data_IF_580534502693
#
_entry.id   IF_580534502693
#
_cell.length_a   1.000
_cell.length_b   1.000
_cell.length_c   1.000
_cell.angle_alpha   90.00
_cell.angle_beta   90.00
_cell.angle_gamma   90.00
#
_symmetry.space_group_name_H-M   'P 1'
#
loop_
_entity.id
_entity.type
_entity.pdbx_description
1 polymer ?
#
# COMPACT_ATOMS: atom_id res chain seq x y z
N UNK A 1 1.56 -2.24 12.79
CA UNK A 1 1.87 -1.85 11.49
C UNK A 1 2.07 -2.92 9.95
N UNK A 2 2.81 -4.13 10.05
CA UNK A 2 2.47 -4.47 9.34
C UNK A 2 1.32 -5.17 8.57
N UNK A 3 0.45 -5.69 9.77
CA UNK A 3 -1.08 -6.10 9.59
C UNK A 3 -1.58 -5.11 8.31
N UNK A 4 -1.25 -3.96 8.83
CA UNK A 4 -1.87 -2.56 7.88
C UNK A 4 -1.70 -2.52 6.68
N UNK A 5 0.21 -2.38 6.49
CA UNK A 5 0.43 -2.03 5.27
C UNK A 5 0.30 -3.61 4.44
N UNK A 6 0.09 -4.86 4.91
CA UNK A 6 -0.28 -5.75 4.01
C UNK A 6 -1.75 -6.06 3.53
N UNK A 7 -2.66 -5.26 4.64
CA UNK A 7 -3.42 -5.07 3.76
C UNK A 7 -3.58 -4.12 2.54
N UNK A 8 -3.46 -2.85 2.99
CA UNK A 8 -3.27 -1.69 1.97
C UNK A 8 -2.39 -2.31 0.40
N UNK A 9 -1.16 -3.26 0.44
CA UNK A 9 -0.52 -3.71 -0.70
C UNK A 9 -2.04 -4.57 -1.68
N UNK A 10 -2.68 -5.61 -0.41
CA UNK A 10 -3.43 -6.67 -1.05
C UNK A 10 -4.71 -5.77 -1.50
N UNK A 11 -4.92 -4.92 -0.83
CA UNK A 11 -6.52 -4.09 -1.23
C UNK A 11 -6.33 -3.33 -3.02
N UNK A 12 -4.71 -2.80 -2.76
CA UNK A 12 -4.21 -2.50 -4.00
C UNK A 12 -4.85 -2.58 -5.47
N UNK A 13 -4.39 -4.28 -5.21
CA UNK A 13 -4.94 -5.59 -6.31
C UNK A 13 -6.37 -5.32 -6.79
N UNK A 14 -7.21 -5.18 -6.07
CA UNK A 14 -8.53 -5.23 -6.01
C UNK A 14 -9.12 -4.12 -6.72
N UNK A 15 -8.16 -2.80 -6.15
CA UNK A 15 -8.89 -1.33 -6.35
C UNK A 15 -8.38 -1.15 -8.17
N UNK A 16 -7.64 -2.14 -8.93
CA UNK A 16 -6.81 -1.65 -10.06
C UNK A 16 -7.44 -2.59 -11.17
N UNK A 17 -8.19 -3.75 -10.52
CA UNK A 17 -8.82 -4.62 -11.65
C UNK A 17 -9.47 -4.08 -12.55
N UNK A 18 -9.65 -3.79 -13.77
CA UNK A 18 -10.12 -3.72 -14.89
C UNK A 18 -10.46 -4.46 -15.89
N UNK A 19 -11.37 -3.96 -16.65
CA UNK A 19 -12.20 -4.90 -18.01
C UNK A 19 -11.14 -4.51 -18.88
N UNK A 20 -10.48 -6.02 -19.55
CA UNK A 20 -10.14 -6.10 -21.07
C UNK A 20 -11.05 -6.71 -21.55
N UNK A 21 -11.14 -6.27 -22.55
CA UNK A 21 -11.66 -6.75 -24.10
C UNK A 21 -10.66 -7.18 -25.09
N UNK A 22 -11.51 -7.93 -25.98
CA UNK A 22 -10.77 -8.84 -27.21
C UNK A 22 -12.33 -8.41 -28.56
N UNK A 23 -12.10 -7.88 -29.36
CA UNK A 23 -13.05 -7.35 -30.46
C UNK A 23 -12.14 -8.66 -31.41
N UNK A 24 -14.06 -9.05 -31.98
CA UNK A 24 -13.72 -9.80 -32.80
C UNK A 24 -14.95 -10.24 -34.32
N UNK A 25 -15.63 -8.80 -34.15
CA UNK A 25 -16.27 -8.39 -35.24
C UNK A 25 -16.06 -8.84 -36.55
N UNK A 26 -16.33 -8.14 -37.52
CA UNK A 26 -16.42 -8.62 -38.82
C UNK A 26 -14.80 -7.67 -39.12
N UNK A 27 -13.47 -8.41 -40.09
CA UNK A 27 -12.79 -7.24 -40.26
C UNK A 27 -12.21 -6.73 -38.60
N UNK A 28 -12.29 -7.27 -37.61
CA UNK A 28 -11.95 -6.96 -36.21
C UNK A 28 -12.36 -5.74 -35.30
N UNK A 29 -14.25 -5.24 -36.17
CA UNK A 29 -14.77 -4.51 -35.68
C UNK A 29 -15.39 -5.24 -34.19
N UNK A 30 -15.53 -3.89 -32.78
CA UNK A 30 -15.40 -4.29 -31.68
C UNK A 30 -17.41 -4.23 -31.59
N UNK A 31 -18.14 -4.27 -32.37
CA UNK A 31 -19.79 -4.45 -32.69
C UNK A 31 -20.21 -6.30 -31.48
N UNK A 32 -19.19 -7.03 -31.88
CA UNK A 32 -18.79 -7.84 -30.77
C UNK A 32 -17.58 -7.83 -30.15
N UNK A 33 -17.64 -7.99 -28.79
CA UNK A 33 -16.46 -8.39 -28.19
C UNK A 33 -16.83 -9.35 -26.92
N UNK A 34 -15.31 -10.02 -26.53
CA UNK A 34 -16.25 -10.53 -25.18
C UNK A 34 -15.26 -9.91 -24.20
N UNK A 35 -15.21 -9.68 -22.93
CA UNK A 35 -14.53 -9.30 -22.08
C UNK A 35 -14.01 -9.69 -20.83
N UNK A 36 -13.24 -9.44 -20.11
CA UNK A 36 -13.10 -10.49 -19.04
C UNK A 36 -12.28 -9.52 -17.81
N UNK A 37 -12.04 -9.38 -16.31
CA UNK A 37 -11.19 -8.90 -15.28
C UNK A 37 -9.96 -9.25 -15.53
N UNK A 38 -9.33 -7.94 -15.50
CA UNK A 38 -7.26 -8.49 -15.98
C UNK A 38 -6.99 -7.36 -14.42
N UNK A 39 -6.17 -7.98 -14.13
CA UNK A 39 -4.93 -7.15 -13.59
C UNK A 39 -4.01 -5.87 -14.48
N UNK A 40 -3.70 -5.11 -14.15
CA UNK A 40 -3.06 -3.74 -14.47
C UNK A 40 -1.66 -4.62 -15.05
N UNK A 41 -0.50 -4.51 -15.71
CA UNK A 41 1.15 -4.68 -15.09
C UNK A 41 1.52 -4.10 -14.17
N UNK A 42 2.25 -5.04 -13.11
CA UNK A 42 2.44 -4.57 -11.80
C UNK A 42 3.63 -3.84 -11.61
N UNK A 43 3.89 -2.50 -12.78
CA UNK A 43 4.38 -1.71 -12.57
C UNK A 43 3.01 -0.39 -11.99
N UNK A 44 2.08 -0.28 -12.50
CA UNK A 44 0.51 0.51 -12.27
C UNK A 44 1.28 0.47 -10.59
N UNK A 45 1.12 -0.75 -10.04
CA UNK A 45 0.64 -1.25 -8.38
C UNK A 45 1.62 -0.47 -8.57
N UNK A 46 2.95 -0.72 -8.26
CA UNK A 46 4.71 -0.23 -7.99
C UNK A 46 4.29 1.02 -7.61
N UNK A 47 4.34 1.93 -8.89
CA UNK A 47 3.97 3.34 -9.13
C UNK A 47 2.67 3.75 -7.99
N UNK A 48 1.58 2.98 -7.66
CA UNK A 48 0.79 3.25 -6.63
C UNK A 48 1.49 3.31 -5.18
N UNK A 49 2.00 2.13 -4.92
CA UNK A 49 2.28 2.02 -3.82
C UNK A 49 3.41 3.12 -3.44
N UNK A 50 4.05 3.42 -4.55
CA UNK A 50 5.28 4.59 -4.42
C UNK A 50 4.68 5.47 -3.97
N UNK A 51 3.88 5.95 -4.41
CA UNK A 51 2.83 7.48 -4.10
C UNK A 51 2.00 7.29 -2.75
N UNK A 52 1.94 5.91 -2.37
CA UNK A 52 1.67 5.50 -0.65
C UNK A 52 2.54 5.47 -0.26
N UNK A 53 4.10 5.38 -0.53
CA UNK A 53 5.24 5.83 0.48
C UNK A 53 5.42 7.47 0.17
N UNK A 54 4.85 7.72 -0.93
CA UNK A 54 5.65 9.62 -0.09
C UNK A 54 4.74 9.70 0.82
N UNK A 55 3.44 9.65 0.52
CA UNK A 55 2.46 9.87 1.51
C UNK A 55 2.32 9.07 3.39
N UNK A 56 3.50 8.32 3.04
CA UNK A 56 3.14 7.31 4.37
C UNK A 56 2.43 8.05 5.68
N UNK A 57 1.62 7.46 6.78
CA UNK A 57 1.24 8.48 8.08
C UNK A 57 2.34 8.26 8.84
N UNK A 58 2.70 8.83 9.64
CA UNK A 58 3.29 8.50 10.29
C UNK A 58 2.50 8.72 12.14
N UNK A 59 2.44 7.77 13.04
CA UNK A 59 1.62 6.99 13.81
C UNK A 59 2.83 7.50 15.35
N UNK A 60 2.45 6.63 16.40
CA UNK A 60 2.55 6.75 17.89
C UNK A 60 2.03 5.56 18.16
N UNK A 61 2.54 4.92 19.05
CA UNK A 61 2.64 3.25 19.72
C UNK A 61 2.00 3.51 21.57
N UNK A 62 0.69 3.47 21.18
CA UNK A 62 -0.19 3.73 22.51
C UNK A 62 -0.31 2.17 22.93
N UNK A 63 0.09 2.29 24.40
CA UNK A 63 -0.46 0.58 25.13
C UNK A 63 -1.24 0.62 26.01
N UNK A 64 -1.93 -0.38 26.17
CA UNK A 64 -3.27 -0.62 27.26
C UNK A 64 -3.46 -2.15 27.60
N UNK A 65 -3.65 -1.86 28.19
CA UNK A 65 -4.30 -3.59 29.40
C UNK A 65 -4.95 -4.24 28.70
N UNK A 66 -5.27 -5.45 27.95
CA UNK A 66 -6.41 -6.25 27.78
C UNK A 66 -6.62 -7.54 28.59
N UNK A 67 -7.71 -8.64 28.49
CA UNK A 67 -8.12 -9.59 29.30
C UNK A 67 -6.55 -10.57 29.35
N UNK A 68 -5.90 -10.26 27.88
CA UNK A 68 -5.13 -11.33 27.31
C UNK A 68 -3.59 -10.87 27.88
N UNK A 69 -3.39 -9.49 28.17
CA UNK A 69 -1.80 -9.05 28.64
C UNK A 69 -1.92 -7.44 27.89
N UNK A 70 -0.78 -6.73 28.13
CA UNK A 70 -0.40 -5.76 27.03
C UNK A 70 -0.33 -5.53 25.88
N UNK A 71 -1.17 -4.91 24.93
CA UNK A 71 -1.32 -4.41 23.47
C UNK A 71 -1.06 -2.99 23.31
N UNK A 72 -0.25 -2.93 22.01
CA UNK A 72 0.02 -1.65 21.68
C UNK A 72 -0.71 -1.90 20.30
N UNK A 73 -0.91 -0.52 20.62
CA UNK A 73 -1.67 0.01 18.98
C UNK A 73 -1.30 1.27 18.39
N UNK A 74 -1.75 1.64 17.50
CA UNK A 74 -1.12 3.11 16.25
C UNK A 74 -2.39 3.61 16.19
N UNK A 75 -1.73 5.38 16.97
CA UNK A 75 -2.51 6.69 16.35
C UNK A 75 -1.74 7.40 15.76
N UNK A 76 -2.31 7.92 14.84
CA UNK A 76 -1.54 9.14 14.22
C UNK A 76 -1.28 10.19 14.71
N UNK A 77 0.28 10.15 14.99
CA UNK A 77 1.30 11.27 15.28
C UNK A 77 0.46 13.20 15.22
N UNK A 78 -0.03 13.26 14.07
CA UNK A 78 -0.59 14.80 13.30
C UNK A 78 -2.35 13.96 13.44
N UNK A 79 -2.56 14.73 14.75
CA UNK A 79 -4.48 14.60 14.44
C UNK A 79 -4.96 15.92 13.59
N UNK A 80 -4.36 16.77 13.16
CA UNK A 80 -5.35 17.84 12.30
C UNK A 80 -4.90 17.34 10.79
N UNK A 81 -4.50 16.59 10.66
CA UNK A 81 -4.29 16.00 9.32
C UNK A 81 -5.14 14.82 9.00
N UNK A 82 -5.72 14.22 7.81
CA UNK A 82 -6.78 13.24 7.56
C UNK A 82 -6.10 12.20 8.11
N UNK A 83 -6.51 11.31 8.86
CA UNK A 83 -5.98 9.88 9.58
C UNK A 83 -6.05 9.03 8.00
N UNK A 84 -5.12 7.95 8.27
CA UNK A 84 -4.74 7.18 7.49
C UNK A 84 -6.27 6.31 7.49
N UNK A 85 -6.16 4.99 5.63
CA UNK A 85 -7.17 4.89 5.41
C UNK A 85 -6.57 3.09 5.33
N UNK A 86 -7.50 2.18 5.23
CA UNK A 86 -6.90 0.70 4.95
C UNK A 86 -6.04 0.98 3.72
N UNK A 87 -6.23 1.69 2.81
CA UNK A 87 -5.28 1.90 1.37
C UNK A 87 -4.14 2.38 1.44
N UNK A 88 -3.71 3.36 2.45
CA UNK A 88 -2.76 4.22 3.35
C UNK A 88 -1.31 3.12 3.45
N UNK A 89 -0.06 3.56 3.63
CA UNK A 89 0.79 3.02 4.21
C UNK A 89 1.38 3.82 5.92
N UNK A 90 1.25 2.97 6.47
CA UNK A 90 2.13 3.58 8.11
C UNK A 90 3.17 3.35 8.67
N UNK A 91 3.71 4.17 9.32
CA UNK A 91 5.25 3.78 10.05
C UNK A 91 5.36 4.25 11.06
N UNK A 92 6.23 4.36 12.04
CA UNK A 92 5.95 4.78 13.73
C UNK A 92 8.05 4.98 13.87
N UNK A 93 8.92 4.30 13.11
CA UNK A 93 9.80 4.64 13.38
C UNK A 93 10.71 5.58 12.60
N UNK A 94 11.83 6.28 12.68
CA UNK A 94 12.40 7.02 11.85
C UNK A 94 13.41 6.43 10.65
N UNK A 95 13.13 6.31 9.67
CA UNK A 95 14.39 5.20 8.96
C UNK A 95 16.19 6.05 9.07
N UNK A 96 16.75 5.08 8.99
CA UNK A 96 18.10 5.56 9.30
C UNK A 96 18.56 6.38 8.17
N UNK A 97 19.69 7.11 8.29
CA UNK A 97 20.96 7.54 6.99
C UNK A 97 21.08 6.41 6.60
N UNK A 98 20.92 6.32 4.99
CA UNK A 98 21.75 5.49 4.39
C UNK A 98 22.97 6.29 3.13
N UNK A 99 23.47 7.37 4.05
CA UNK A 99 24.24 7.82 2.89
C UNK A 99 25.82 7.24 2.93
N UNK A 100 26.16 6.43 4.58
CA UNK A 100 27.36 5.95 4.59
C UNK A 100 26.94 4.88 5.34
N UNK A 101 27.76 3.67 4.87
CA UNK A 101 28.13 2.30 5.43
C UNK A 101 27.66 1.93 6.88
N UNK A 102 26.63 1.18 7.14
CA UNK A 102 26.07 0.92 8.44
C UNK A 102 25.82 -0.42 8.54
N UNK A 103 26.68 -1.28 8.87
CA UNK A 103 26.04 -2.97 9.22
C UNK A 103 25.19 -2.92 10.28
N UNK A 104 25.11 -2.16 11.35
CA UNK A 104 23.76 -2.03 12.56
C UNK A 104 22.54 -1.87 11.90
N UNK A 105 22.49 -1.03 10.74
CA UNK A 105 21.33 -0.69 9.90
C UNK A 105 21.25 -1.92 8.32
N UNK A 106 22.28 -2.30 8.53
CA UNK A 106 22.12 -2.70 7.20
C UNK A 106 22.30 -1.72 5.32
N UNK A 107 22.54 -0.51 5.77
CA UNK A 107 23.12 0.31 5.19
C UNK A 107 24.32 0.05 4.03
N UNK A 108 24.51 -0.17 2.88
CA UNK A 108 26.09 -0.12 2.44
C UNK A 108 26.74 1.00 1.89
N UNK A 109 25.50 2.19 2.15
CA UNK A 109 26.17 3.48 1.81
C UNK A 109 25.71 4.00 0.33
#
# INVERSE_FOLDING_TARGET
MNRHNNEAGRTTILDHMHLKCKCHGLSGSCEVKTCWWAQPDFRAIGDYLKDKYDSASEMVVEKHRESRGWVETLRAKYALFKPPTERDLVYYENSPNFCEPNPETGSFG
#
